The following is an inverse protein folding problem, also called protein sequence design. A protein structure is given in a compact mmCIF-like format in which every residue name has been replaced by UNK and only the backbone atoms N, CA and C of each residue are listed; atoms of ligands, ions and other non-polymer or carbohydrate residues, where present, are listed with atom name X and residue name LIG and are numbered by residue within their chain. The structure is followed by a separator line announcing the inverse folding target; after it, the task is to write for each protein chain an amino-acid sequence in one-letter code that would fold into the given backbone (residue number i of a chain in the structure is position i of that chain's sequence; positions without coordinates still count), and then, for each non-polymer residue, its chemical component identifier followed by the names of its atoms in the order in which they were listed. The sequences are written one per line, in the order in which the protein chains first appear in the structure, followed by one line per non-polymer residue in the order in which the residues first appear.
data_IF_660473241981
#
_entry.id   IF_660473241981
#
_cell.length_a   1.000
_cell.length_b   1.000
_cell.length_c   1.000
_cell.angle_alpha   90.00
_cell.angle_beta   90.00
_cell.angle_gamma   90.00
#
_symmetry.space_group_name_H-M   'P 1'
#
loop_
_entity.id
_entity.type
_entity.pdbx_description
1 polymer ?
#
# COMPACT_ATOMS: atom_id res chain seq x y z
N UNK A 1 -21.85 -31.33 4.45
CA UNK A 1 -23.04 -29.70 3.66
C UNK A 1 -22.06 -28.68 4.05
N UNK A 2 -22.22 -28.17 2.73
CA UNK A 2 -21.39 -26.65 2.49
C UNK A 2 -22.29 -25.77 2.45
N UNK A 3 -22.54 -25.05 3.53
CA UNK A 3 -23.47 -24.13 3.60
C UNK A 3 -23.19 -22.82 2.17
N UNK A 4 -23.34 -22.50 1.21
CA UNK A 4 -23.34 -21.59 0.22
C UNK A 4 -24.37 -20.72 0.65
N UNK A 5 -23.91 -20.34 2.13
CA UNK A 5 -24.90 -19.02 2.50
C UNK A 5 -23.87 -17.41 1.67
N UNK A 6 -23.89 -17.26 0.26
CA UNK A 6 -23.29 -15.99 -0.12
C UNK A 6 -24.10 -14.88 0.44
N UNK A 7 -25.27 -14.90 1.39
CA UNK A 7 -25.90 -13.71 1.61
C UNK A 7 -24.87 -12.95 2.86
N UNK A 8 -23.80 -13.40 3.37
CA UNK A 8 -22.83 -12.76 4.57
C UNK A 8 -22.17 -11.90 3.88
N UNK A 9 -21.62 -12.28 2.71
CA UNK A 9 -20.73 -11.30 1.80
C UNK A 9 -21.25 -10.49 1.54
N UNK A 10 -22.53 -10.64 0.53
CA UNK A 10 -23.62 -9.24 0.35
C UNK A 10 -24.12 -8.31 1.21
N UNK A 11 -24.18 -9.05 2.51
CA UNK A 11 -24.59 -8.14 3.50
C UNK A 11 -23.19 -7.32 3.55
N UNK A 12 -21.84 -7.44 4.09
CA UNK A 12 -20.67 -6.87 4.57
C UNK A 12 -20.49 -5.64 3.28
N UNK A 13 -20.55 -6.18 1.95
CA UNK A 13 -20.26 -4.95 0.79
C UNK A 13 -21.44 -4.20 0.96
N UNK A 14 -22.83 -4.37 1.65
CA UNK A 14 -23.84 -3.76 1.15
C UNK A 14 -23.69 -2.68 2.52
N UNK A 15 -23.25 -3.11 3.40
CA UNK A 15 -22.64 -2.15 4.31
C UNK A 15 -21.82 -1.29 4.33
N UNK A 16 -20.89 -1.56 3.56
CA UNK A 16 -19.72 -1.01 2.78
C UNK A 16 -20.28 0.22 2.07
N UNK A 17 -20.88 -0.51 1.07
CA UNK A 17 -21.31 1.17 -0.07
C UNK A 17 -22.44 1.52 0.61
N UNK A 18 -23.27 1.20 1.52
CA UNK A 18 -24.05 1.69 2.42
C UNK A 18 -23.27 3.50 3.36
N UNK A 19 -22.11 2.74 3.90
CA UNK A 19 -21.32 3.64 4.68
C UNK A 19 -20.59 4.52 3.56
N UNK A 20 -20.07 4.44 2.36
CA UNK A 20 -19.70 5.24 1.60
C UNK A 20 -20.81 6.22 0.77
N UNK A 21 -22.03 5.68 0.66
CA UNK A 21 -23.39 6.31 0.31
C UNK A 21 -23.30 7.54 1.77
N UNK A 22 -24.06 7.17 2.53
CA UNK A 22 -23.73 8.07 3.54
C UNK A 22 -22.51 9.13 3.98
N UNK A 23 -21.50 8.62 3.93
CA UNK A 23 -20.23 9.92 3.44
C UNK A 23 -20.18 10.41 2.74
N UNK A 24 -20.50 10.37 1.46
CA UNK A 24 -21.04 10.97 0.65
C UNK A 24 -22.12 12.10 0.70
N UNK A 25 -22.76 11.29 0.73
CA UNK A 25 -24.43 12.32 1.90
C UNK A 25 -24.26 12.96 2.70
N UNK A 26 -23.17 12.60 3.39
CA UNK A 26 -23.06 13.87 4.56
C UNK A 26 -21.92 15.16 4.02
N UNK A 27 -20.58 14.32 3.36
CA UNK A 27 -20.44 15.96 2.27
C UNK A 27 -21.29 16.87 1.31
N UNK A 28 -22.57 15.82 0.59
CA UNK A 28 -22.68 16.78 -0.78
C UNK A 28 -24.13 17.82 0.27
N UNK A 29 -25.03 16.93 0.70
CA UNK A 29 -25.87 17.24 1.84
C UNK A 29 -25.74 19.15 2.22
N UNK A 30 -24.66 19.49 2.95
CA UNK A 30 -24.52 20.60 3.65
C UNK A 30 -24.02 21.68 2.30
N UNK A 31 -23.38 20.76 1.01
CA UNK A 31 -23.17 21.77 -0.11
C UNK A 31 -24.12 21.80 -0.61
N UNK A 32 -25.37 21.33 -0.88
CA UNK A 32 -26.39 21.27 -1.22
C UNK A 32 -27.70 22.55 -0.72
N UNK A 33 -27.14 22.29 0.70
CA UNK A 33 -28.21 22.99 1.72
C UNK A 33 -27.31 24.66 1.35
N UNK A 34 -26.52 24.72 1.29
CA UNK A 34 -25.44 26.11 1.11
C UNK A 34 -25.91 26.56 -0.39
N UNK A 35 -25.96 25.61 -1.41
CA UNK A 35 -26.56 26.20 -2.81
C UNK A 35 -27.96 26.95 -2.81
N UNK A 36 -28.64 26.41 -1.99
CA UNK A 36 -30.50 27.11 -2.16
C UNK A 36 -30.08 27.91 -0.87
N UNK A 37 -29.22 28.43 0.70
CA UNK A 37 -29.00 29.67 0.88
C UNK A 37 -28.10 30.68 0.75
N UNK A 38 -27.40 30.08 -0.29
CA UNK A 38 -26.50 31.35 -0.86
C UNK A 38 -27.10 32.08 -1.40
N UNK A 39 -26.68 33.80 -1.09
CA UNK A 39 -27.19 34.92 -1.92
C UNK A 39 -26.64 34.82 -3.45
N UNK A 40 -27.49 34.69 -4.48
CA UNK A 40 -27.59 34.69 -5.37
C UNK A 40 -26.69 36.14 -6.83
N UNK A 41 -26.70 37.26 -6.08
CA UNK A 41 -25.61 38.39 -6.22
C UNK A 41 -24.30 37.88 -6.49
N UNK A 42 -24.08 37.43 -7.79
CA UNK A 42 -23.23 37.09 -8.38
C UNK A 42 -22.56 38.80 -9.11
N UNK A 43 -21.40 39.18 -8.79
CA UNK A 43 -21.01 40.48 -9.49
C UNK A 43 -19.69 40.36 -10.01
N UNK A 44 -19.28 41.17 -11.10
CA UNK A 44 -18.00 40.95 -11.87
C UNK A 44 -17.28 41.05 -11.17
N UNK A 45 -16.61 41.16 -10.07
CA UNK A 45 -15.56 41.30 -9.43
C UNK A 45 -15.53 40.33 -8.31
N UNK A 46 -16.55 38.79 -8.49
CA UNK A 46 -16.52 38.00 -7.48
C UNK A 46 -16.53 36.74 -8.53
N UNK A 47 -16.81 36.99 -9.39
CA UNK A 47 -16.24 35.85 -10.51
C UNK A 47 -15.03 35.91 -11.31
N UNK A 48 -14.06 36.95 -10.54
CA UNK A 48 -12.56 36.96 -11.17
C UNK A 48 -11.96 35.78 -10.49
N UNK A 49 -10.99 35.40 -11.06
CA UNK A 49 -10.05 34.57 -10.52
C UNK A 49 -8.86 34.62 -8.84
N UNK A 50 -8.95 36.01 -8.92
CA UNK A 50 -8.05 36.30 -7.70
C UNK A 50 -8.77 37.86 -7.37
N UNK A 51 -8.92 38.25 -5.94
CA UNK A 51 -9.53 39.26 -5.54
C UNK A 51 -8.89 40.19 -5.16
N UNK A 52 -7.60 40.20 -5.18
CA UNK A 52 -6.49 41.13 -5.01
C UNK A 52 -6.32 42.77 -5.97
N UNK A 53 -7.02 41.96 -6.80
CA UNK A 53 -7.64 43.09 -7.97
C UNK A 53 -5.68 42.96 -8.83
N UNK A 54 -5.11 42.26 -8.50
CA UNK A 54 -3.91 41.75 -9.56
C UNK A 54 -4.65 41.19 -10.62
N UNK A 55 -4.11 41.21 -12.23
CA UNK A 55 -5.15 40.71 -13.00
C UNK A 55 -3.64 39.49 -13.37
N UNK A 56 -4.12 38.06 -12.92
CA UNK A 56 -3.30 37.07 -13.74
C UNK A 56 -2.34 37.06 -14.50
N UNK A 57 -1.22 37.36 -14.71
CA UNK A 57 -0.63 37.58 -15.52
C UNK A 57 0.07 35.97 -15.94
N UNK A 58 -0.19 35.71 -17.09
CA UNK A 58 0.15 34.74 -17.78
C UNK A 58 -0.72 33.43 -18.42
N UNK A 59 -1.15 32.47 -18.82
CA UNK A 59 -1.77 31.17 -18.87
C UNK A 59 -1.78 30.36 -18.39
N UNK A 60 -2.70 30.12 -17.16
CA UNK A 60 -2.82 28.70 -16.42
C UNK A 60 -2.43 27.23 -16.86
N UNK A 61 -2.38 27.30 -18.09
CA UNK A 61 -1.21 25.91 -18.93
C UNK A 61 -0.04 25.77 -18.82
N UNK A 62 0.41 26.19 -18.58
CA UNK A 62 2.28 26.80 -17.77
C UNK A 62 2.65 24.94 -17.24
N UNK A 63 3.62 24.73 -18.12
CA UNK A 63 4.70 23.21 -17.73
C UNK A 63 4.86 23.82 -16.12
N UNK A 64 4.55 22.71 -15.43
CA UNK A 64 4.98 23.35 -13.61
C UNK A 64 6.02 21.74 -13.95
N UNK A 65 6.83 21.81 -13.11
CA UNK A 65 8.13 21.50 -12.85
C UNK A 65 8.21 19.82 -12.76
N UNK A 66 8.85 19.10 -13.66
CA UNK A 66 8.66 17.77 -14.05
C UNK A 66 9.04 17.05 -13.11
N UNK A 67 9.42 17.51 -11.74
CA UNK A 67 10.07 17.12 -10.57
C UNK A 67 8.68 16.14 -10.10
N UNK A 68 7.43 16.97 -9.53
CA UNK A 68 6.04 16.39 -9.43
C UNK A 68 5.88 15.04 -10.10
N UNK A 69 5.94 15.14 -11.20
CA UNK A 69 5.99 13.48 -12.53
C UNK A 69 6.51 12.76 -11.79
N UNK A 70 7.81 12.72 -11.47
CA UNK A 70 9.28 12.02 -10.41
C UNK A 70 8.92 11.48 -9.56
N UNK A 71 8.82 12.34 -8.87
CA UNK A 71 7.54 11.91 -7.30
C UNK A 71 6.59 10.84 -7.52
N UNK A 72 5.72 11.24 -8.36
CA UNK A 72 4.61 10.37 -8.54
C UNK A 72 5.07 9.10 -8.79
N UNK A 73 5.93 8.94 -9.94
CA UNK A 73 6.15 7.92 -10.64
C UNK A 73 6.67 7.29 -9.75
N UNK A 74 7.87 7.53 -8.89
CA UNK A 74 8.62 6.39 -7.66
C UNK A 74 7.40 6.11 -6.91
N UNK A 75 6.38 6.70 -6.49
CA UNK A 75 5.19 6.46 -5.25
C UNK A 75 4.56 5.16 -6.09
N UNK A 76 4.34 5.43 -7.67
CA UNK A 76 3.40 4.03 -8.54
C UNK A 76 4.50 3.15 -8.25
N UNK A 77 5.43 2.74 -8.24
CA UNK A 77 6.22 2.32 -8.47
C UNK A 77 6.52 1.65 -6.77
N UNK A 78 6.38 2.13 -5.71
CA UNK A 78 6.13 1.66 -4.63
C UNK A 78 5.30 0.74 -4.11
N UNK A 79 4.23 1.64 -4.64
CA UNK A 79 2.33 0.75 -4.44
C UNK A 79 2.49 -0.25 -5.05
N UNK A 80 3.02 -0.57 -6.39
CA UNK A 80 3.00 -1.49 -6.85
C UNK A 80 3.88 -2.86 -6.26
N UNK A 81 5.17 -2.46 -5.65
CA UNK A 81 5.66 -3.14 -4.72
C UNK A 81 4.95 -3.90 -3.94
N UNK A 82 4.23 -3.24 -3.16
CA UNK A 82 3.48 -3.39 -1.97
C UNK A 82 2.25 -4.58 -2.57
N UNK A 83 1.55 -3.94 -3.44
CA UNK A 83 0.85 -5.25 -4.23
C UNK A 83 1.72 -6.38 -4.71
N UNK A 84 2.71 -6.39 -4.80
CA UNK A 84 2.80 -8.07 -5.24
C UNK A 84 4.14 -8.57 -3.62
N UNK A 85 4.33 -7.57 -2.63
CA UNK A 85 4.32 -8.23 -1.64
C UNK A 85 2.83 -8.85 -0.47
N UNK A 86 1.42 -8.20 -1.20
CA UNK A 86 0.69 -8.56 -0.14
C UNK A 86 0.28 -10.09 -0.27
N UNK A 87 0.58 -10.79 -1.37
CA UNK A 87 0.03 -12.29 -1.37
C UNK A 87 0.75 -13.32 -0.39
N UNK A 88 2.13 -12.83 -0.50
CA UNK A 88 3.15 -13.33 0.46
C UNK A 88 3.09 -13.02 2.28
N UNK A 89 2.52 -12.23 2.17
CA UNK A 89 2.20 -11.74 3.62
C UNK A 89 0.92 -12.38 3.79
N UNK A 90 0.25 -12.51 2.95
CA UNK A 90 -0.94 -13.43 3.69
C UNK A 90 -0.50 -14.93 3.61
N UNK A 91 0.10 -15.57 3.08
CA UNK A 91 0.83 -16.83 3.09
C UNK A 91 1.70 -16.76 4.43
N UNK A 92 2.58 -16.10 4.48
CA UNK A 92 3.59 -16.49 5.77
C UNK A 92 2.70 -16.16 7.20
N UNK A 93 1.42 -14.96 6.92
CA UNK A 93 0.74 -14.99 8.03
C UNK A 93 -0.10 -16.11 8.84
N UNK A 94 -0.17 -16.49 7.73
CA UNK A 94 -0.72 -18.38 7.98
C UNK A 94 -0.18 -19.59 9.26
N UNK A 95 1.13 -19.04 9.28
CA UNK A 95 1.99 -19.47 9.80
C UNK A 95 2.02 -19.99 11.20
N UNK A 96 2.20 -21.10 11.96
CA UNK A 96 2.51 -20.79 13.43
C UNK A 96 3.15 -19.98 13.94
N UNK A 97 3.66 -19.37 15.23
CA UNK A 97 5.03 -18.64 15.11
C UNK A 97 5.86 -19.35 15.58
N UNK A 98 6.84 -18.83 15.02
CA UNK A 98 8.64 -19.54 14.87
C UNK A 98 8.34 -19.62 16.52
N UNK A 99 8.56 -20.72 17.01
CA UNK A 99 8.68 -21.22 18.47
C UNK A 99 7.81 -21.63 19.00
N UNK A 100 6.67 -22.09 18.51
CA UNK A 100 5.57 -22.87 18.82
C UNK A 100 5.64 -23.93 18.75
N UNK A 101 6.53 -24.81 19.35
CA UNK A 101 7.01 -26.16 19.55
C UNK A 101 5.78 -26.70 20.22
N UNK A 102 4.94 -27.94 19.41
CA UNK A 102 4.06 -28.29 19.96
C UNK A 102 4.16 -28.83 21.70
N UNK A 103 3.49 -28.31 22.21
CA UNK A 103 3.45 -28.30 23.91
C UNK A 103 3.23 -29.92 23.96
N UNK A 104 4.10 -30.92 23.99
CA UNK A 104 3.98 -32.02 24.04
C UNK A 104 3.01 -32.27 25.61
N UNK A 105 2.10 -32.33 25.47
CA UNK A 105 0.98 -32.89 26.49
C UNK A 105 1.78 -33.77 27.28
N UNK A 106 1.92 -33.70 28.71
CA UNK A 106 2.98 -34.23 29.42
C UNK A 106 1.51 -34.80 30.42
N UNK A 107 1.02 -36.21 29.35
CA UNK A 107 0.28 -37.49 29.74
C UNK A 107 1.45 -38.39 30.13
N UNK A 108 0.72 -39.30 30.31
CA UNK A 108 2.20 -41.03 30.50
C UNK A 108 3.21 -40.60 28.99
N UNK A 109 4.11 -40.75 28.82
CA UNK A 109 4.76 -40.60 27.87
C UNK A 109 4.45 -42.62 27.35
N UNK A 110 3.87 -42.19 26.60
CA UNK A 110 3.66 -43.72 25.48
C UNK A 110 4.83 -44.73 25.09
N UNK A 111 5.04 -45.90 25.40
CA UNK A 111 5.69 -46.35 25.42
C UNK A 111 6.94 -45.84 24.10
N UNK A 112 8.11 -45.71 23.69
CA UNK A 112 9.06 -45.22 23.19
C UNK A 112 8.72 -46.30 21.77
N UNK A 113 7.97 -46.36 20.68
CA UNK A 113 7.99 -47.09 19.16
C UNK A 113 9.96 -47.24 19.13
N UNK A 114 10.22 -48.51 19.16
CA UNK A 114 11.75 -48.95 19.59
C UNK A 114 11.84 -49.42 18.29
N UNK A 115 10.73 -49.72 17.23
CA UNK A 115 10.86 -49.92 15.81
C UNK A 115 10.95 -48.49 15.00
N UNK A 116 11.35 -48.37 13.83
CA UNK A 116 11.44 -47.51 12.86
C UNK A 116 10.15 -47.35 12.19
N UNK A 117 8.93 -46.85 12.56
CA UNK A 117 7.53 -47.04 12.26
C UNK A 117 7.89 -46.38 10.52
N UNK A 118 8.00 -47.25 9.56
CA UNK A 118 7.85 -46.99 7.81
C UNK A 118 5.91 -46.74 7.86
N UNK A 119 5.38 -45.77 8.68
CA UNK A 119 4.40 -45.22 8.28
C UNK A 119 4.25 -44.70 7.38
N UNK A 120 3.74 -44.62 6.31
CA UNK A 120 3.93 -43.59 4.89
C UNK A 120 3.28 -42.20 5.36
N UNK A 121 2.49 -42.24 6.21
CA UNK A 121 2.20 -40.57 6.78
C UNK A 121 3.02 -39.82 7.43
N UNK A 122 4.29 -40.53 7.96
CA UNK A 122 5.14 -40.26 9.07
C UNK A 122 6.05 -39.74 8.07
N UNK A 123 6.56 -40.71 7.36
CA UNK A 123 7.61 -40.45 6.34
C UNK A 123 6.88 -39.27 5.41
N UNK A 124 6.06 -38.91 4.52
CA UNK A 124 5.41 -37.67 4.09
C UNK A 124 5.67 -36.66 5.11
N UNK A 125 5.13 -36.75 5.81
CA UNK A 125 5.22 -35.41 6.88
C UNK A 125 6.72 -35.04 7.44
N UNK A 126 7.75 -36.05 7.44
CA UNK A 126 8.87 -35.16 7.19
C UNK A 126 9.14 -34.76 6.03
N UNK A 127 8.76 -35.76 5.25
CA UNK A 127 9.14 -34.76 3.70
C UNK A 127 8.61 -33.52 3.49
N UNK A 128 7.18 -33.08 3.62
CA UNK A 128 6.53 -31.85 3.54
C UNK A 128 7.49 -30.71 4.55
N UNK A 129 7.80 -31.24 5.89
CA UNK A 129 8.63 -30.36 7.07
C UNK A 129 9.71 -29.92 6.29
N UNK A 130 10.35 -30.67 5.37
CA UNK A 130 11.61 -30.06 4.80
C UNK A 130 11.73 -29.48 4.01
N UNK A 131 10.48 -30.07 3.20
CA UNK A 131 10.41 -28.92 1.70
C UNK A 131 9.82 -27.27 2.09
N UNK A 132 8.89 -27.50 3.25
CA UNK A 132 7.94 -26.53 4.05
C UNK A 132 9.32 -25.61 4.08
N UNK A 133 10.36 -26.19 4.97
CA UNK A 133 11.50 -25.05 5.76
C UNK A 133 11.61 -24.56 4.56
N UNK A 134 12.26 -25.01 3.60
CA UNK A 134 13.36 -24.71 2.22
C UNK A 134 12.33 -23.80 1.41
N UNK A 135 11.08 -23.91 1.14
CA UNK A 135 10.52 -22.90 0.31
C UNK A 135 10.14 -21.42 1.20
N UNK A 136 10.07 -21.69 2.40
CA UNK A 136 10.08 -20.14 3.05
C UNK A 136 11.05 -19.24 3.30
N UNK A 137 12.41 -20.13 3.35
CA UNK A 137 13.79 -19.38 3.31
C UNK A 137 13.94 -18.86 1.96
N UNK A 138 13.52 -19.68 1.06
CA UNK A 138 13.55 -19.07 -1.05
C UNK A 138 12.33 -18.06 -0.85
N UNK A 139 11.19 -17.79 -0.29
CA UNK A 139 10.61 -16.86 -0.49
C UNK A 139 11.17 -15.22 0.14
N UNK A 140 11.52 -15.93 1.73
CA UNK A 140 12.18 -14.69 2.64
C UNK A 140 12.99 -13.94 2.02
N UNK A 141 13.81 -14.27 0.93
CA UNK A 141 15.35 -14.21 -0.16
C UNK A 141 14.66 -13.52 -0.98
N UNK A 142 13.63 -14.23 -1.33
CA UNK A 142 13.27 -13.39 -2.79
C UNK A 142 12.42 -11.99 -2.67
N UNK A 143 11.61 -11.88 -1.48
CA UNK A 143 11.18 -10.94 -1.42
C UNK A 143 12.33 -9.88 -0.79
N UNK A 144 13.70 -10.14 -0.13
CA UNK A 144 14.70 -9.42 0.34
C UNK A 144 15.07 -8.77 -0.69
N UNK A 145 15.60 -9.67 -1.92
CA UNK A 145 15.83 -9.91 -3.07
C UNK A 145 14.82 -8.32 -4.27
N UNK A 146 13.86 -8.80 -4.05
CA UNK A 146 12.79 -7.46 -4.38
C UNK A 146 12.27 -5.90 -3.95
N UNK A 147 12.58 -6.15 -2.48
CA UNK A 147 12.88 -4.82 -1.85
C UNK A 147 14.29 -4.52 -2.36
N UNK A 148 15.27 -5.05 -2.22
CA UNK A 148 16.49 -4.16 -2.68
C UNK A 148 16.80 -3.91 -4.06
N UNK A 149 16.18 -4.38 -4.81
CA UNK A 149 16.09 -3.88 -6.31
C UNK A 149 15.54 -2.49 -6.75
N UNK A 150 14.67 -2.60 -5.38
CA UNK A 150 13.88 -1.11 -5.09
C UNK A 150 13.98 -0.01 -4.42
N UNK A 151 15.34 -0.19 -4.01
CA UNK A 151 15.80 0.26 -2.83
C UNK A 151 17.45 0.43 -3.46
N UNK A 152 17.51 0.14 -4.49
CA UNK A 152 18.71 0.12 -5.36
C UNK A 152 18.11 1.68 -6.28
N UNK A 153 16.84 1.66 -6.87
CA UNK A 153 16.63 2.32 -7.96
C UNK A 153 16.31 3.66 -7.25
N UNK A 154 15.80 3.48 -6.12
CA UNK A 154 15.27 4.93 -5.31
C UNK A 154 16.52 5.15 -4.99
N UNK A 155 17.60 4.53 -4.25
CA UNK A 155 18.83 5.25 -3.89
C UNK A 155 19.96 5.55 -5.15
N UNK A 156 19.52 5.28 -6.36
CA UNK A 156 20.09 6.05 -7.97
C UNK A 156 19.21 7.33 -7.55
N UNK A 157 18.13 7.56 -7.97
CA UNK A 157 16.81 8.48 -8.54
C UNK A 157 17.30 9.27 -7.30
N UNK A 158 17.86 9.01 -5.51
CA UNK A 158 18.56 10.08 -5.06
C UNK A 158 19.40 10.73 -5.25
N UNK A 159 20.61 9.71 -5.46
CA UNK A 159 21.97 9.49 -5.86
C UNK A 159 22.13 10.77 -6.62
N UNK A 160 21.29 11.40 -8.16
CA UNK A 160 21.16 11.59 -9.11
C UNK A 160 20.51 13.04 -8.88
N UNK A 161 19.88 13.23 -7.50
CA UNK A 161 19.12 14.38 -7.12
C UNK A 161 18.05 14.43 -7.89
N UNK A 162 17.29 13.87 -8.58
CA UNK A 162 16.17 13.60 -9.05
C UNK A 162 14.74 14.21 -8.14
N UNK A 163 15.30 13.89 -6.95
CA UNK A 163 14.21 14.31 -6.04
C UNK A 163 14.67 15.32 -5.24
N UNK A 164 15.76 16.53 -6.00
CA UNK A 164 15.99 17.40 -5.11
C UNK A 164 15.33 18.31 -4.97
N UNK A 165 14.66 19.85 -4.13
CA UNK A 165 14.28 20.49 -4.23
C UNK A 165 15.00 22.15 -4.83
N UNK A 166 15.51 21.98 -3.83
CA UNK A 166 16.65 23.56 -3.43
C UNK A 166 17.38 23.60 -4.46
N UNK A 167 18.05 22.86 -5.60
CA UNK A 167 18.83 22.85 -6.81
C UNK A 167 18.24 24.53 -7.67
N UNK A 168 16.47 24.47 -7.80
CA UNK A 168 16.67 25.46 -8.45
C UNK A 168 16.97 27.26 -8.27
N UNK A 169 17.22 27.10 -6.96
CA UNK A 169 17.39 28.71 -6.64
C UNK A 169 18.83 28.53 -6.26
N UNK A 170 19.74 27.98 -6.28
CA UNK A 170 21.02 27.54 -5.57
C UNK A 170 21.64 28.52 -7.24
N UNK A 171 21.11 27.79 -8.12
CA UNK A 171 21.77 28.52 -9.58
C UNK A 171 21.97 29.61 -10.17
N UNK A 172 20.37 30.21 -9.77
CA UNK A 172 20.23 31.54 -9.81
C UNK A 172 20.88 32.55 -8.75
N UNK A 173 21.09 32.51 -7.38
CA UNK A 173 22.22 33.15 -6.75
C UNK A 173 23.26 32.97 -7.08
N UNK A 174 24.45 32.08 -7.56
CA UNK A 174 25.77 32.00 -8.20
C UNK A 174 25.51 32.48 -9.53
N UNK A 175 24.59 32.86 -10.01
CA UNK A 175 24.71 33.71 -11.53
C UNK A 175 24.45 35.48 -11.07
N UNK A 176 23.82 35.34 -10.15
CA UNK A 176 23.25 37.05 -9.54
C UNK A 176 24.84 37.12 -8.83
N UNK A 177 25.56 36.57 -8.63
CA UNK A 177 26.68 36.92 -7.64
C UNK A 177 27.65 37.42 -8.18
N UNK A 178 28.11 36.63 -9.30
CA UNK A 178 29.06 36.96 -10.63
C UNK A 178 28.80 38.14 -11.66
#
# INVERSE_FOLDING_TARGET
MIGTDHSHYLFGWGATLAFIALGVIFVAAPLVILRFIRSTKLDAGKLKTYECGEEPIGDSWVRFNPRFYVIALVFVLFDIEVLFMYPWAVVFGSLPPVGAQAVEVTGPKAPVPTTPSQDPGQIAAMTYAGELRLNIKYALLEMVLFVAILLTGYAYLWRYGYLDWVRSVQVRARREAA
#
